data_IF_454253622734
#
_entry.id   IF_454253622734
#
_cell.length_a   1.000
_cell.length_b   1.000
_cell.length_c   1.000
_cell.angle_alpha   90.00
_cell.angle_beta   90.00
_cell.angle_gamma   90.00
#
_symmetry.space_group_name_H-M   'P 1'
#
loop_
_entity.id
_entity.type
_entity.pdbx_description
1 polymer ?
#
# COMPACT_ATOMS: atom_id res chain seq x y z
N UNK A 1 -28.53 -42.27 15.13
CA UNK A 1 -29.12 -41.74 14.71
C UNK A 1 -29.47 -40.65 14.40
N UNK A 2 -29.44 -39.31 14.20
CA UNK A 2 -29.97 -38.32 14.30
C UNK A 2 -30.55 -37.73 12.96
N UNK A 3 -31.79 -37.26 13.20
CA UNK A 3 -32.31 -36.65 11.64
C UNK A 3 -31.93 -35.55 11.23
N UNK A 4 -31.56 -35.91 10.21
CA UNK A 4 -31.04 -34.65 9.13
C UNK A 4 -32.22 -33.32 8.79
N UNK A 5 -32.68 -32.80 9.71
CA UNK A 5 -33.35 -31.70 10.48
C UNK A 5 -32.61 -30.79 11.27
N UNK A 6 -32.26 -29.94 11.04
CA UNK A 6 -31.62 -28.63 11.68
C UNK A 6 -30.28 -28.25 11.09
N UNK A 7 -30.09 -26.88 10.88
CA UNK A 7 -29.18 -25.68 9.98
C UNK A 7 -29.40 -25.67 8.58
N UNK A 8 -30.15 -25.02 8.44
CA UNK A 8 -30.15 -23.68 7.20
C UNK A 8 -28.88 -22.88 6.97
N UNK A 9 -28.59 -22.62 5.99
CA UNK A 9 -27.71 -21.87 5.83
C UNK A 9 -25.92 -21.77 5.14
N UNK A 10 -26.15 -22.32 3.98
CA UNK A 10 -25.10 -22.22 2.84
C UNK A 10 -25.98 -22.06 1.43
N UNK A 11 -26.22 -21.15 0.50
CA UNK A 11 -26.95 -21.02 -0.29
C UNK A 11 -25.74 -21.73 -1.36
N UNK A 12 -25.42 -23.06 -1.65
CA UNK A 12 -24.71 -24.05 -2.54
C UNK A 12 -25.31 -23.66 -3.84
N UNK A 13 -24.67 -23.03 -4.72
CA UNK A 13 -24.99 -22.56 -6.27
C UNK A 13 -25.37 -24.14 -6.50
N UNK A 14 -26.29 -24.48 -6.79
CA UNK A 14 -26.85 -26.12 -7.45
C UNK A 14 -26.32 -25.70 -9.10
N UNK A 15 -25.20 -26.01 -9.26
CA UNK A 15 -24.50 -26.46 -10.31
C UNK A 15 -25.30 -27.13 -11.11
N UNK A 16 -25.79 -26.89 -12.30
CA UNK A 16 -26.96 -27.54 -12.94
C UNK A 16 -25.83 -28.36 -14.31
N UNK A 17 -25.55 -29.10 -14.04
CA UNK A 17 -24.70 -30.41 -14.73
C UNK A 17 -24.91 -31.43 -14.90
N UNK A 18 -24.29 -32.32 -16.13
CA UNK A 18 -24.20 -33.76 -16.58
C UNK A 18 -24.02 -34.81 -15.42
N UNK A 19 -24.58 -35.60 -15.56
CA UNK A 19 -24.04 -36.96 -14.62
C UNK A 19 -22.86 -37.61 -15.15
N UNK A 20 -21.74 -37.50 -14.72
CA UNK A 20 -21.08 -38.57 -15.77
C UNK A 20 -21.24 -40.61 -15.33
N UNK A 21 -22.17 -40.52 -13.68
CA UNK A 21 -22.94 -42.16 -13.72
C UNK A 21 -23.92 -42.68 -14.46
N UNK A 22 -24.79 -41.72 -14.85
CA UNK A 22 -26.10 -42.32 -15.48
C UNK A 22 -26.71 -41.53 -17.04
N UNK A 23 -25.76 -40.34 -17.28
CA UNK A 23 -25.52 -39.25 -18.70
C UNK A 23 -27.00 -38.48 -18.75
N UNK A 24 -27.47 -38.21 -17.39
CA UNK A 24 -28.22 -37.23 -17.22
C UNK A 24 -28.08 -35.70 -17.14
N UNK A 25 -28.36 -35.09 -18.13
CA UNK A 25 -28.13 -33.51 -18.02
C UNK A 25 -29.42 -32.77 -17.01
N UNK A 26 -28.69 -31.69 -17.16
CA UNK A 26 -29.29 -30.75 -15.97
C UNK A 26 -29.95 -30.86 -14.67
N UNK A 27 -29.44 -31.44 -13.75
CA UNK A 27 -29.31 -31.56 -13.00
C UNK A 27 -27.67 -31.58 -12.12
N UNK A 28 -28.77 -31.15 -10.57
CA UNK A 28 -27.45 -30.78 -9.58
C UNK A 28 -26.31 -31.96 -9.14
N UNK A 29 -25.66 -31.39 -9.92
CA UNK A 29 -24.11 -31.78 -9.47
C UNK A 29 -23.21 -32.41 -8.80
N UNK A 30 -22.57 -32.79 -7.98
CA UNK A 30 -21.98 -32.74 -6.81
C UNK A 30 -20.28 -33.46 -7.36
N UNK A 31 -19.41 -33.06 -6.82
CA UNK A 31 -18.17 -33.66 -6.53
C UNK A 31 -17.74 -34.83 -5.91
N UNK A 32 -17.78 -36.01 -6.43
CA UNK A 32 -17.79 -37.59 -5.52
C UNK A 32 -16.66 -38.12 -5.95
N UNK A 33 -16.12 -38.98 -5.00
CA UNK A 33 -15.10 -39.63 -5.19
C UNK A 33 -15.63 -41.15 -5.77
N UNK A 34 -15.02 -42.04 -6.61
CA UNK A 34 -15.59 -43.31 -6.82
C UNK A 34 -14.40 -43.96 -7.26
N UNK A 35 -13.82 -44.94 -6.74
CA UNK A 35 -13.13 -46.02 -6.87
C UNK A 35 -11.12 -45.34 -6.20
N UNK A 36 -11.09 -44.22 -7.29
CA UNK A 36 -10.20 -43.52 -7.68
C UNK A 36 -9.77 -41.99 -8.03
N UNK A 37 -11.20 -42.09 -8.69
CA UNK A 37 -11.34 -40.75 -9.67
C UNK A 37 -12.58 -40.34 -8.87
N UNK A 38 -12.38 -38.57 -9.58
CA UNK A 38 -13.11 -37.54 -8.83
C UNK A 38 -14.20 -37.09 -10.26
N UNK A 39 -15.62 -37.47 -9.64
CA UNK A 39 -16.71 -37.42 -11.08
C UNK A 39 -17.72 -36.87 -10.77
N UNK A 40 -18.44 -35.76 -11.67
CA UNK A 40 -19.29 -35.07 -10.93
C UNK A 40 -21.11 -35.94 -11.19
N UNK A 41 -21.63 -36.05 -10.21
CA UNK A 41 -22.13 -37.24 -9.95
C UNK A 41 -23.97 -36.39 -8.93
N UNK A 42 -25.07 -37.13 -10.22
CA UNK A 42 -26.50 -36.31 -9.37
C UNK A 42 -26.50 -36.88 -8.32
N UNK A 43 -27.40 -36.44 -7.10
CA UNK A 43 -27.58 -36.79 -5.98
C UNK A 43 -28.15 -38.09 -5.78
N UNK A 44 -28.93 -38.95 -6.60
CA UNK A 44 -29.84 -39.91 -6.77
C UNK A 44 -28.21 -41.22 -6.71
N UNK A 45 -27.46 -40.76 -7.36
CA UNK A 45 -25.77 -41.51 -7.89
C UNK A 45 -25.16 -41.93 -6.85
N UNK A 46 -25.39 -40.89 -6.19
CA UNK A 46 -24.37 -40.57 -4.63
C UNK A 46 -24.60 -41.37 -3.56
N UNK A 47 -26.32 -41.56 -3.58
CA UNK A 47 -27.36 -41.90 -2.91
C UNK A 47 -26.78 -43.17 -3.21
N UNK A 48 -27.55 -43.87 -4.08
CA UNK A 48 -27.38 -45.51 -4.71
C UNK A 48 -26.28 -45.93 -4.81
N UNK A 49 -25.25 -45.38 -4.65
CA UNK A 49 -23.93 -45.89 -4.96
C UNK A 49 -23.23 -45.90 -3.29
N UNK A 50 -23.60 -45.01 -2.17
CA UNK A 50 -22.77 -44.49 -1.02
C UNK A 50 -21.62 -43.38 -1.34
N UNK A 51 -21.68 -42.95 -2.38
CA UNK A 51 -20.12 -42.06 -2.40
C UNK A 51 -19.91 -41.16 -1.50
N UNK A 52 -18.39 -41.13 -1.24
CA UNK A 52 -18.03 -40.09 -0.29
C UNK A 52 -18.35 -38.77 -1.49
N UNK A 53 -18.90 -37.55 -1.06
CA UNK A 53 -18.64 -36.17 -1.11
C UNK A 53 -17.63 -35.16 -0.90
N UNK A 54 -16.78 -35.21 -1.20
CA UNK A 54 -15.53 -34.33 -1.69
C UNK A 54 -16.23 -32.49 -0.98
N UNK A 55 -16.10 -32.44 -0.04
CA UNK A 55 -16.35 -30.51 0.33
C UNK A 55 -15.48 -30.19 0.76
N UNK A 56 -14.58 -28.90 -0.39
CA UNK A 56 -13.90 -28.17 0.06
C UNK A 56 -14.37 -27.34 1.39
N UNK A 57 -14.10 -27.22 2.52
CA UNK A 57 -14.45 -26.55 2.60
C UNK A 57 -13.86 -25.26 2.23
N UNK A 58 -14.40 -24.39 1.92
CA UNK A 58 -14.12 -22.75 1.48
C UNK A 58 -13.06 -22.31 2.68
N UNK A 59 -12.04 -22.68 3.40
CA UNK A 59 -12.00 -21.71 4.35
C UNK A 59 -11.57 -20.12 3.35
N UNK A 60 -12.41 -19.34 4.13
CA UNK A 60 -12.42 -18.29 4.22
C UNK A 60 -12.06 -17.45 5.79
N UNK A 61 -10.70 -17.94 5.36
CA UNK A 61 -9.72 -17.50 6.17
C UNK A 61 -9.93 -16.14 5.50
N UNK A 62 -10.55 -14.88 5.90
CA UNK A 62 -10.57 -13.74 5.18
C UNK A 62 -8.92 -13.34 5.66
N UNK A 63 -7.85 -13.79 5.05
CA UNK A 63 -6.76 -12.79 5.58
C UNK A 63 -7.20 -11.34 4.65
N UNK A 64 -7.59 -10.49 5.33
CA UNK A 64 -7.43 -8.82 5.10
C UNK A 64 -6.35 -8.70 4.12
N UNK A 65 -6.29 -9.25 2.90
CA UNK A 65 -5.38 -8.42 2.23
C UNK A 65 -5.58 -6.82 2.05
N UNK A 66 -4.79 -6.21 2.79
CA UNK A 66 -5.26 -4.90 2.54
C UNK A 66 -4.43 -4.97 0.99
N UNK A 67 -5.20 -4.90 0.07
CA UNK A 67 -5.50 -4.39 -1.38
C UNK A 67 -4.75 -2.70 -1.10
N UNK A 68 -3.95 -2.53 -1.25
CA UNK A 68 -3.38 -1.00 -1.31
C UNK A 68 -3.99 -0.59 -3.01
N UNK A 69 -4.91 -0.38 -2.97
CA UNK A 69 -5.66 0.47 -4.06
C UNK A 69 -5.15 1.18 -4.16
N UNK A 70 -4.19 1.30 -5.54
CA UNK A 70 -3.89 2.55 -5.42
C UNK A 70 -4.39 3.26 -6.70
N UNK A 71 -5.39 3.83 -6.33
CA UNK A 71 -6.35 4.07 -7.24
C UNK A 71 -5.98 5.57 -8.18
N UNK A 72 -4.88 5.27 -9.12
CA UNK A 72 -4.71 6.06 -9.75
C UNK A 72 -5.07 8.14 -10.05
N UNK A 73 -6.19 8.03 -9.48
CA UNK A 73 -6.88 9.67 -9.45
C UNK A 73 -6.38 10.33 -8.08
N UNK A 74 -5.08 11.23 -8.54
CA UNK A 74 -4.88 11.81 -7.07
C UNK A 74 -6.08 12.58 -6.87
N UNK A 75 -6.93 12.19 -5.64
CA UNK A 75 -7.59 13.77 -5.20
C UNK A 75 -6.87 14.71 -4.45
N UNK A 76 -7.25 15.39 -5.55
CA UNK A 76 -6.87 17.08 -5.00
C UNK A 76 -6.81 17.19 -3.27
N UNK A 77 -5.68 17.58 -2.84
CA UNK A 77 -5.48 17.60 -0.87
C UNK A 77 -5.51 16.45 -0.25
N UNK A 78 -5.35 15.09 -0.70
CA UNK A 78 -4.83 14.05 -0.10
C UNK A 78 -2.99 14.26 -0.45
N UNK A 79 -2.07 14.25 0.31
CA UNK A 79 -0.77 14.76 0.18
C UNK A 79 -0.01 13.12 0.54
N UNK A 80 0.42 12.17 -0.52
CA UNK A 80 0.96 11.16 0.04
C UNK A 80 2.18 11.44 0.64
N UNK A 81 2.29 12.27 0.80
CA UNK A 81 4.03 12.64 1.12
C UNK A 81 3.48 12.98 2.69
N UNK A 82 2.29 12.97 3.45
CA UNK A 82 2.20 13.61 4.45
C UNK A 82 1.58 12.59 5.54
N UNK A 83 1.35 11.17 4.95
CA UNK A 83 0.93 10.03 5.54
C UNK A 83 2.03 9.40 6.30
N UNK A 84 3.21 10.00 6.99
CA UNK A 84 3.87 9.96 7.75
C UNK A 84 3.61 11.07 8.96
N UNK A 85 2.43 11.53 9.50
CA UNK A 85 2.63 12.61 10.47
C UNK A 85 3.53 12.82 11.80
N UNK A 86 3.94 11.56 12.51
CA UNK A 86 5.07 11.10 13.40
C UNK A 86 6.11 11.25 13.23
N UNK A 87 7.21 11.50 13.51
CA UNK A 87 8.78 11.54 12.99
C UNK A 87 9.22 11.37 14.30
N UNK A 88 10.66 10.91 14.12
CA UNK A 88 11.56 10.45 15.56
C UNK A 88 12.33 11.78 15.68
N UNK A 89 12.01 12.31 17.19
CA UNK A 89 12.45 13.08 17.76
C UNK A 89 14.19 13.31 17.46
N UNK A 90 14.50 15.21 16.78
CA UNK A 90 15.98 14.85 16.70
C UNK A 90 16.78 14.73 18.30
N UNK A 91 16.39 15.30 19.17
CA UNK A 91 16.74 14.75 20.40
C UNK A 91 16.60 13.48 21.17
N UNK A 92 16.61 12.23 20.55
CA UNK A 92 16.35 10.96 20.83
C UNK A 92 17.04 10.47 21.79
N UNK A 93 18.38 10.61 21.62
CA UNK A 93 19.34 10.53 22.05
C UNK A 93 19.60 10.78 23.50
N UNK A 94 19.35 11.92 23.82
CA UNK A 94 19.53 12.44 25.02
C UNK A 94 18.38 12.16 26.54
N UNK A 95 16.99 12.24 25.31
CA UNK A 95 15.88 11.47 25.61
C UNK A 95 16.10 10.38 26.45
N UNK A 96 16.82 9.88 25.62
CA UNK A 96 16.91 7.97 26.13
C UNK A 96 18.11 7.95 27.48
N UNK A 97 19.01 8.83 27.46
CA UNK A 97 20.13 8.87 28.28
C UNK A 97 19.42 9.44 29.42
N UNK A 98 18.72 10.52 29.32
CA UNK A 98 17.77 11.01 30.77
C UNK A 98 17.30 10.11 31.00
N UNK A 99 15.95 9.26 30.24
CA UNK A 99 15.51 8.45 30.97
C UNK A 99 15.73 7.35 31.68
N UNK A 100 16.96 7.24 31.36
CA UNK A 100 17.62 5.55 31.29
C UNK A 100 18.21 5.62 32.97
N UNK A 101 19.02 7.56 32.97
CA UNK A 101 19.41 7.84 34.67
C UNK A 101 18.59 8.29 35.71
N UNK A 102 17.67 8.47 34.90
CA UNK A 102 16.05 9.28 35.87
C UNK A 102 15.49 7.46 36.45
N UNK A 103 14.98 6.29 35.98
CA UNK A 103 15.50 4.96 36.59
C UNK A 103 16.18 4.54 36.95
N UNK A 104 18.06 5.18 36.99
CA UNK A 104 18.96 4.04 37.98
C UNK A 104 19.61 3.23 36.82
N UNK A 105 19.03 3.03 35.54
CA UNK A 105 19.78 1.62 34.92
C UNK A 105 20.65 1.60 34.63
N UNK A 106 21.70 1.06 34.34
CA UNK A 106 22.56 0.57 34.01
C UNK A 106 22.49 0.40 32.25
N UNK A 107 23.28 0.64 31.46
CA UNK A 107 23.28 0.46 30.01
C UNK A 107 23.07 -1.34 29.54
N UNK A 108 23.44 -1.78 30.68
CA UNK A 108 23.56 -3.53 30.87
C UNK A 108 22.42 -3.56 31.46
N UNK A 109 21.85 -3.22 32.25
CA UNK A 109 20.49 -3.77 32.63
C UNK A 109 19.01 -3.37 32.03
N UNK A 110 19.40 -1.93 31.17
CA UNK A 110 18.86 -2.03 29.82
C UNK A 110 18.37 -2.83 28.67
N UNK A 111 19.94 -3.00 28.39
CA UNK A 111 20.07 -4.24 27.54
C UNK A 111 19.46 -5.37 27.65
N UNK A 112 19.58 -5.75 28.96
CA UNK A 112 18.55 -7.04 29.19
C UNK A 112 17.29 -7.14 29.62
N UNK A 113 16.85 -5.67 30.21
CA UNK A 113 15.24 -5.53 29.93
C UNK A 113 14.18 -5.88 29.15
N UNK A 114 15.21 -4.98 27.40
CA UNK A 114 15.04 -5.07 26.42
C UNK A 114 14.96 -6.34 25.38
N UNK A 115 16.01 -7.47 26.30
CA UNK A 115 16.41 -8.44 25.29
C UNK A 115 17.16 -8.12 24.11
N UNK A 116 17.86 -7.07 24.32
CA UNK A 116 18.85 -6.17 23.04
C UNK A 116 20.75 -6.35 23.56
N UNK A 117 21.27 -6.54 22.90
CA UNK A 117 22.57 -6.60 22.75
C UNK A 117 23.16 -5.27 23.64
N UNK A 118 23.68 -4.91 24.66
CA UNK A 118 24.87 -3.24 25.01
C UNK A 118 25.11 -2.90 24.02
N UNK A 119 25.97 -2.75 22.96
CA UNK A 119 26.05 -2.25 22.11
C UNK A 119 24.96 -1.76 21.28
N UNK A 120 24.05 -1.89 20.92
CA UNK A 120 22.75 -1.53 20.26
C UNK A 120 22.38 0.01 21.13
N UNK A 121 22.17 -0.26 22.36
CA UNK A 121 21.83 0.85 23.51
C UNK A 121 22.84 1.67 23.25
N UNK A 122 23.86 1.54 23.36
CA UNK A 122 25.36 2.38 23.14
C UNK A 122 25.14 3.10 21.59
N UNK A 123 24.70 2.61 20.88
CA UNK A 123 24.61 3.69 19.14
C UNK A 123 23.68 4.27 19.12
N UNK A 124 22.67 3.41 20.10
CA UNK A 124 20.99 4.95 20.21
C UNK A 124 21.34 6.19 21.04
N UNK A 125 22.34 5.63 22.11
CA UNK A 125 22.51 6.84 23.27
C UNK A 125 23.88 7.97 22.58
N UNK A 126 24.35 7.39 21.59
CA UNK A 126 25.50 8.04 20.62
C UNK A 126 24.68 8.79 19.89
N UNK A 127 23.11 8.50 19.49
CA UNK A 127 22.65 9.61 18.33
C UNK A 127 22.52 8.56 16.96
N UNK A 128 22.95 7.48 16.77
CA UNK A 128 22.51 6.56 15.80
C UNK A 128 21.43 6.27 15.33
N UNK A 129 20.54 6.91 14.75
CA UNK A 129 19.05 6.60 14.85
C UNK A 129 18.83 4.68 15.24
N UNK A 130 18.73 4.10 15.47
CA UNK A 130 17.84 2.40 15.82
C UNK A 130 16.69 2.40 14.87
N UNK A 131 16.29 1.20 14.70
CA UNK A 131 15.53 0.32 14.01
C UNK A 131 13.64 1.28 14.64
N UNK A 132 12.64 1.11 13.88
CA UNK A 132 11.42 1.37 14.66
C UNK A 132 11.01 0.26 15.24
N UNK A 133 11.51 -0.58 15.39
CA UNK A 133 11.01 -1.52 16.22
C UNK A 133 11.66 -1.74 17.47
N UNK A 134 13.18 -1.28 17.70
CA UNK A 134 14.01 -0.54 18.83
C UNK A 134 13.05 0.60 19.00
N UNK A 135 12.80 1.70 18.83
CA UNK A 135 12.29 2.71 18.89
C UNK A 135 10.69 2.29 19.46
N UNK A 136 10.06 1.25 19.18
CA UNK A 136 8.63 1.60 20.26
C UNK A 136 9.39 0.20 21.61
N UNK A 137 10.48 -0.35 21.64
CA UNK A 137 10.75 -0.90 22.85
C UNK A 137 11.16 -0.12 23.90
N UNK A 138 12.02 0.77 23.60
CA UNK A 138 12.77 2.11 24.14
C UNK A 138 10.97 2.98 24.72
N UNK A 139 10.49 3.55 23.96
CA UNK A 139 8.88 4.35 24.58
C UNK A 139 8.26 3.63 25.45
N UNK A 140 8.30 2.08 25.06
CA UNK A 140 7.61 1.10 26.21
C UNK A 140 8.13 1.02 27.44
N UNK A 141 10.10 0.61 27.56
CA UNK A 141 10.64 0.69 28.75
C UNK A 141 10.93 1.45 29.64
N UNK A 142 10.84 2.96 28.60
CA UNK A 142 11.70 3.92 29.42
C UNK A 142 10.57 4.71 29.66
N UNK A 143 9.20 4.27 29.11
CA UNK A 143 7.97 4.79 29.18
C UNK A 143 7.79 6.44 29.33
N UNK A 144 8.19 6.79 27.82
CA UNK A 144 8.88 8.31 26.98
C UNK A 144 8.27 8.42 25.58
N UNK A 145 7.81 9.15 25.02
CA UNK A 145 6.96 9.73 23.81
C UNK A 145 8.52 9.81 22.85
N UNK A 146 9.10 9.19 21.88
CA UNK A 146 10.33 9.69 20.86
C UNK A 146 9.84 9.78 19.41
N UNK A 147 8.42 9.74 19.38
CA UNK A 147 7.66 10.29 18.09
C UNK A 147 7.11 11.66 17.96
N UNK A 148 7.37 12.87 17.17
CA UNK A 148 6.85 13.71 17.82
C UNK A 148 6.38 14.27 16.39
N UNK A 149 5.10 14.99 15.97
CA UNK A 149 4.60 15.90 15.08
C UNK A 149 5.39 16.36 14.04
N UNK A 150 5.77 15.91 12.94
CA UNK A 150 6.25 16.87 11.88
C UNK A 150 5.62 18.27 11.56
N UNK A 151 6.36 19.23 12.46
CA UNK A 151 6.16 20.51 12.10
C UNK A 151 6.48 20.74 10.52
N UNK A 152 5.48 21.09 9.59
CA UNK A 152 6.10 21.50 8.30
C UNK A 152 7.05 22.59 8.76
N UNK A 153 8.04 22.34 7.84
CA UNK A 153 9.46 23.16 7.56
C UNK A 153 9.46 23.62 6.21
N UNK A 154 8.28 24.31 5.89
CA UNK A 154 7.70 24.96 4.80
C UNK A 154 8.86 26.27 4.28
N UNK A 155 10.17 25.93 4.32
CA UNK A 155 11.59 27.15 3.83
C UNK A 155 11.53 26.94 2.69
N UNK A 156 10.61 26.78 2.13
CA UNK A 156 10.64 27.02 0.31
C UNK A 156 11.14 28.85 0.03
N UNK A 157 12.39 29.14 0.00
CA UNK A 157 13.21 29.89 -0.59
C UNK A 157 12.71 30.49 -2.03
N UNK A 158 11.80 30.63 -2.45
CA UNK A 158 11.15 30.85 -3.83
C UNK A 158 11.85 32.19 -3.90
N UNK A 159 13.23 31.49 -4.95
CA UNK A 159 14.51 32.81 -5.50
C UNK A 159 13.55 34.09 -6.17
N UNK A 160 13.44 35.21 -5.44
CA UNK A 160 12.42 36.20 -6.86
C UNK A 160 13.13 36.02 -8.20
N UNK A 161 11.99 36.06 -9.13
CA UNK A 161 12.88 35.83 -10.66
C UNK A 161 13.26 37.16 -10.92
N UNK A 162 13.00 38.13 -10.27
CA UNK A 162 13.62 39.52 -10.53
C UNK A 162 15.45 39.91 -10.04
N UNK A 163 15.86 39.38 -9.33
CA UNK A 163 17.11 39.17 -9.01
C UNK A 163 18.26 39.11 -10.24
N UNK A 164 17.53 38.57 -11.50
CA UNK A 164 18.15 38.81 -12.35
C UNK A 164 18.83 39.95 -13.15
N UNK A 165 20.36 40.21 -12.33
CA UNK A 165 21.20 41.34 -12.84
C UNK A 165 20.64 41.14 -14.53
N UNK A 166 20.26 42.10 -15.55
CA UNK A 166 19.78 42.56 -16.46
C UNK A 166 21.43 42.20 -17.63
N UNK A 167 21.11 41.19 -18.48
CA UNK A 167 22.95 41.30 -19.62
C UNK A 167 22.16 42.33 -20.65
N UNK A 168 23.22 42.86 -21.26
CA UNK A 168 23.31 43.89 -22.17
C UNK A 168 22.55 43.42 -23.24
N UNK A 169 22.11 42.03 -23.49
CA UNK A 169 21.94 41.68 -24.80
C UNK A 169 20.18 41.61 -24.10
N UNK A 170 19.59 41.74 -23.37
CA UNK A 170 18.08 42.58 -22.74
C UNK A 170 17.84 43.67 -23.56
N UNK A 171 18.85 44.58 -23.65
CA UNK A 171 18.43 46.23 -24.52
C UNK A 171 18.46 45.56 -25.64
N UNK A 172 17.01 45.22 -26.52
CA UNK A 172 16.49 45.51 -28.09
C UNK A 172 14.90 45.87 -28.16
N UNK A 173 14.87 47.14 -28.32
CA UNK A 173 14.03 47.79 -28.83
C UNK A 173 13.18 48.58 -28.09
N UNK A 174 13.82 49.85 -27.12
CA UNK A 174 13.04 50.85 -26.86
C UNK A 174 13.09 51.78 -27.80
N UNK A 175 12.09 51.16 -28.91
CA UNK A 175 11.62 52.34 -29.88
C UNK A 175 10.32 53.04 -29.22
N UNK A 176 10.38 53.82 -29.04
CA UNK A 176 9.12 55.28 -28.48
C UNK A 176 7.78 54.10 -28.61
N UNK A 177 6.87 54.09 -28.06
CA UNK A 177 5.61 53.84 -27.84
C UNK A 177 4.43 55.00 -29.30
N UNK A 178 3.86 54.20 -29.92
CA UNK A 178 2.48 54.63 -29.85
C UNK A 178 1.46 53.84 -29.29
N UNK A 179 0.49 53.81 -28.63
CA UNK A 179 -0.75 53.17 -28.17
C UNK A 179 -2.12 53.34 -28.84
N UNK A 180 -2.30 51.46 -28.92
CA UNK A 180 -2.91 51.15 -29.85
C UNK A 180 -3.84 49.91 -28.79
N UNK A 181 -5.02 49.71 -28.13
CA UNK A 181 -5.20 48.51 -27.81
C UNK A 181 -5.64 47.61 -28.58
N UNK A 182 -5.17 46.71 -28.67
CA UNK A 182 -4.90 45.60 -29.82
C UNK A 182 -5.14 44.22 -29.22
N UNK A 183 -6.07 43.16 -28.56
CA UNK A 183 -6.74 42.38 -28.09
C UNK A 183 -5.99 41.39 -28.52
N UNK A 184 -5.19 40.68 -27.64
CA UNK A 184 -4.12 39.47 -27.64
C UNK A 184 -5.03 38.31 -28.18
N UNK A 185 -5.31 37.82 -29.58
CA UNK A 185 -6.02 36.63 -29.59
C UNK A 185 -4.86 35.68 -29.13
N UNK A 186 -5.13 34.71 -28.59
CA UNK A 186 -4.48 33.46 -27.68
C UNK A 186 -4.36 32.41 -29.35
N UNK A 187 -3.00 32.01 -29.74
CA UNK A 187 -2.71 31.55 -30.29
C UNK A 187 -2.83 29.71 -29.86
N UNK A 188 -3.72 29.40 -29.94
CA UNK A 188 -3.33 27.54 -29.17
C UNK A 188 -2.46 27.12 -29.89
N UNK A 189 -1.81 26.28 -29.59
CA UNK A 189 -0.39 25.23 -29.79
C UNK A 189 -0.94 24.35 -30.70
N UNK A 190 -0.89 24.95 -31.97
CA UNK A 190 -1.22 23.59 -33.45
C UNK A 190 -0.31 22.49 -32.74
N UNK A 191 -1.21 21.66 -31.98
CA UNK A 191 -0.48 19.93 -31.88
C UNK A 191 -0.65 19.46 -33.94
N UNK A 192 0.51 19.48 -33.97
CA UNK A 192 0.21 18.90 -35.52
C UNK A 192 1.96 18.49 -36.24
N UNK A 193 2.29 17.12 -35.67
CA UNK A 193 3.32 16.48 -35.97
C UNK A 193 2.24 15.43 -37.68
N UNK A 194 2.44 15.92 -38.58
CA UNK A 194 2.13 15.52 -40.07
C UNK A 194 3.12 14.25 -40.39
N UNK A 195 2.18 13.33 -40.14
CA UNK A 195 3.17 11.70 -40.32
C UNK A 195 3.43 12.25 -42.25
N UNK A 196 4.15 12.56 -42.35
CA UNK A 196 4.79 12.32 -43.83
C UNK A 196 5.99 11.53 -44.20
N UNK A 197 6.03 10.35 -44.32
CA UNK A 197 7.48 10.01 -44.83
C UNK A 197 7.57 8.18 -44.95
N UNK A 198 7.32 7.86 -45.79
CA UNK A 198 7.20 6.28 -46.90
C UNK A 198 8.28 5.76 -46.05
N UNK A 199 8.09 4.85 -45.28
CA UNK A 199 9.18 3.93 -44.59
C UNK A 199 9.44 3.20 -45.53
N UNK A 200 10.24 3.53 -46.07
CA UNK A 200 11.44 2.35 -46.90
C UNK A 200 11.66 1.02 -46.27
N UNK A 201 11.41 -0.09 -47.12
CA UNK A 201 11.36 -1.25 -46.75
C UNK A 201 12.95 -1.51 -47.10
N UNK A 202 13.67 -2.18 -46.61
CA UNK A 202 14.87 -2.68 -46.92
C UNK A 202 14.43 -4.44 -47.18
N UNK A 203 15.04 -4.89 -48.41
CA UNK A 203 15.09 -6.36 -49.07
C UNK A 203 16.32 -6.52 -48.12
#
# INVERSE_FOLDING_TARGET
MTSAKDYCGVFIADCMGACELCGKEGVSTKKATVTQALLECCNRCIESLGLTVEREAINLAFEERKESRVIGRGVKGIDIMSKEEMELAGDFHTRIREARIGKGLSQENLAKKMNEKIAVIQKAENGIRPTDTLISKFSKTLSIELFVEKLPNNHRLVVSKDDRQLTISDVKDQDVQPTSNRRVRKKTRRFGVSRSGSRSRRK
#
